data_IF_215766600341
#
_entry.id   IF_215766600341
#
_cell.length_a   1.000
_cell.length_b   1.000
_cell.length_c   1.000
_cell.angle_alpha   90.00
_cell.angle_beta   90.00
_cell.angle_gamma   90.00
#
_symmetry.space_group_name_H-M   'P 1'
#
loop_
_entity.id
_entity.type
_entity.pdbx_description
1 polymer ?
#
# COMPACT_ATOMS: atom_id res chain seq x y z
N UNK A 1 25.44 -17.42 -10.95
CA UNK A 1 24.27 -18.25 -10.75
C UNK A 1 23.13 -17.48 -9.85
N UNK A 2 22.97 -17.38 -8.79
CA UNK A 2 21.79 -17.00 -7.85
C UNK A 2 21.60 -15.40 -8.54
N UNK A 3 22.87 -14.64 -8.60
CA UNK A 3 22.27 -12.82 -9.23
C UNK A 3 21.78 -13.04 -10.90
N UNK A 4 22.50 -14.13 -11.41
CA UNK A 4 21.94 -14.08 -12.81
C UNK A 4 19.89 -14.51 -13.04
N UNK A 5 19.78 -15.23 -12.11
CA UNK A 5 18.65 -15.26 -11.87
C UNK A 5 17.66 -14.47 -11.25
N UNK A 6 18.00 -13.80 -10.44
CA UNK A 6 17.50 -12.23 -10.22
C UNK A 6 17.15 -11.28 -11.30
N UNK A 7 18.15 -11.16 -12.33
CA UNK A 7 18.68 -10.27 -13.21
C UNK A 7 17.60 -10.50 -14.09
N UNK A 8 17.28 -12.15 -14.33
CA UNK A 8 16.52 -12.65 -15.29
C UNK A 8 15.11 -12.46 -15.15
N UNK A 9 15.11 -12.77 -13.84
CA UNK A 9 13.63 -12.69 -12.62
C UNK A 9 13.17 -11.43 -13.15
N UNK A 10 13.70 -10.21 -12.77
CA UNK A 10 13.83 -9.15 -12.80
C UNK A 10 13.08 -8.13 -14.38
N UNK A 11 13.73 -8.93 -15.16
CA UNK A 11 13.73 -8.46 -16.88
C UNK A 11 12.23 -9.02 -17.20
N UNK A 12 12.38 -10.45 -16.69
CA UNK A 12 10.45 -11.04 -17.28
C UNK A 12 9.84 -10.57 -16.46
N UNK A 13 9.93 -10.49 -15.25
CA UNK A 13 8.38 -9.51 -14.44
C UNK A 13 8.18 -7.87 -15.23
N UNK A 14 9.57 -7.05 -15.84
CA UNK A 14 9.43 -6.09 -16.06
C UNK A 14 9.00 -6.29 -17.33
N UNK A 15 9.32 -6.81 -17.99
CA UNK A 15 8.30 -7.22 -19.25
C UNK A 15 6.85 -7.46 -19.54
N UNK A 16 6.78 -8.15 -18.74
CA UNK A 16 4.99 -8.36 -18.13
C UNK A 16 4.59 -7.07 -18.29
N UNK A 17 4.77 -6.50 -16.82
CA UNK A 17 4.38 -5.06 -16.24
C UNK A 17 4.21 -4.26 -17.42
N UNK A 18 5.43 -3.74 -18.19
CA UNK A 18 5.24 -2.89 -19.92
C UNK A 18 3.99 -3.21 -20.87
N UNK A 19 3.95 -4.64 -20.98
CA UNK A 19 2.61 -5.11 -21.79
C UNK A 19 1.59 -5.21 -21.08
N UNK A 20 1.55 -5.27 -19.92
CA UNK A 20 -0.38 -4.89 -19.36
C UNK A 20 0.01 -3.58 -18.86
N UNK A 21 0.85 -2.76 -18.93
CA UNK A 21 0.89 -1.46 -18.90
C UNK A 21 0.14 -0.79 -20.38
N UNK A 22 0.64 -0.94 -21.04
CA UNK A 22 0.34 -0.74 -22.95
C UNK A 22 -1.12 -1.18 -22.85
N UNK A 23 -1.04 -2.59 -22.47
CA UNK A 23 -2.55 -3.36 -22.64
C UNK A 23 -3.48 -2.65 -21.81
N UNK A 24 -3.34 -2.23 -20.88
CA UNK A 24 -4.65 -1.11 -20.08
C UNK A 24 -5.14 0.17 -20.76
N UNK A 25 -3.83 0.46 -21.20
CA UNK A 25 -3.65 1.94 -21.95
C UNK A 25 -4.40 1.77 -23.17
N UNK A 26 -4.51 0.98 -24.06
CA UNK A 26 -5.06 1.17 -25.54
C UNK A 26 -6.16 0.65 -25.03
N UNK A 27 -6.92 -0.45 -24.16
CA UNK A 27 -8.09 -0.69 -23.87
C UNK A 27 -9.13 0.11 -23.23
N UNK A 28 -8.29 1.11 -22.23
CA UNK A 28 -9.36 1.87 -21.86
C UNK A 28 -9.40 3.19 -23.43
N UNK A 29 -8.43 3.78 -24.43
CA UNK A 29 -9.01 4.20 -25.20
C UNK A 29 -9.88 4.06 -26.02
N UNK A 30 -9.97 2.81 -26.53
CA UNK A 30 -10.60 2.30 -28.20
C UNK A 30 -11.05 0.91 -27.43
N UNK A 31 -11.40 0.48 -26.75
CA UNK A 31 -12.79 -0.03 -26.24
C UNK A 31 -13.46 -0.03 -25.27
N UNK A 32 -13.76 1.59 -25.22
CA UNK A 32 -14.59 1.81 -24.50
C UNK A 32 -15.96 2.11 -25.21
N UNK A 33 -17.30 1.61 -24.39
CA UNK A 33 -18.83 1.93 -24.81
C UNK A 33 -18.77 3.71 -25.70
N UNK A 34 -19.55 3.45 -26.52
CA UNK A 34 -19.07 5.09 -27.62
C UNK A 34 -19.91 6.12 -26.65
N UNK A 35 -21.55 5.73 -25.61
CA UNK A 35 -21.71 6.22 -24.42
C UNK A 35 -21.25 7.10 -23.35
N UNK A 36 -19.95 6.57 -23.15
CA UNK A 36 -18.98 6.84 -22.63
C UNK A 36 -17.93 7.84 -22.75
N UNK A 37 -17.62 9.01 -22.20
CA UNK A 37 -16.68 9.53 -21.90
C UNK A 37 -15.45 9.36 -21.19
N UNK A 38 -14.28 10.39 -21.57
CA UNK A 38 -12.66 10.20 -20.51
C UNK A 38 -13.69 10.50 -18.88
N UNK A 39 -14.28 11.19 -19.07
CA UNK A 39 -14.50 11.85 -17.68
C UNK A 39 -15.66 11.39 -17.15
N UNK A 40 -16.40 10.50 -17.52
CA UNK A 40 -17.57 9.52 -16.77
C UNK A 40 -16.82 8.07 -16.65
N UNK A 41 -15.45 7.64 -16.53
CA UNK A 41 -15.36 6.06 -16.17
C UNK A 41 -14.55 6.54 -14.89
N UNK A 42 -15.17 5.34 -14.31
CA UNK A 42 -15.25 4.97 -12.54
C UNK A 42 -13.90 5.62 -11.61
N UNK A 43 -13.68 5.67 -10.78
CA UNK A 43 -12.58 6.14 -10.66
C UNK A 43 -11.35 5.02 -10.51
N UNK A 44 -12.14 3.45 -10.20
CA UNK A 44 -10.88 2.62 -10.58
C UNK A 44 -10.04 2.60 -11.56
N UNK A 45 -10.72 2.70 -12.75
CA UNK A 45 -9.89 3.11 -13.72
C UNK A 45 -8.89 3.66 -14.12
N UNK A 46 -8.85 4.92 -13.41
CA UNK A 46 -8.09 5.72 -13.23
C UNK A 46 -6.87 5.40 -12.40
N UNK A 47 -7.27 4.35 -11.06
CA UNK A 47 -6.06 3.90 -10.77
C UNK A 47 -5.64 3.35 -11.08
N UNK A 48 -5.88 2.44 -12.40
CA UNK A 48 -4.81 1.45 -12.98
C UNK A 48 -4.07 2.34 -13.50
N UNK A 49 -4.75 3.16 -14.50
CA UNK A 49 -3.99 3.77 -15.76
C UNK A 49 -2.90 4.69 -15.39
N UNK A 50 -3.44 5.78 -13.95
CA UNK A 50 -2.06 6.49 -13.69
C UNK A 50 -0.29 5.63 -13.75
N UNK A 51 -0.51 4.80 -12.83
CA UNK A 51 0.97 3.97 -12.75
C UNK A 51 1.86 3.62 -13.77
N UNK A 52 0.37 3.12 -15.35
CA UNK A 52 0.61 2.53 -16.59
C UNK A 52 1.48 3.80 -17.33
N UNK A 53 1.19 4.87 -16.96
CA UNK A 53 1.77 5.74 -17.52
C UNK A 53 2.81 6.07 -16.80
N UNK A 54 3.10 5.66 -15.98
CA UNK A 54 4.70 5.56 -14.97
C UNK A 54 5.64 4.79 -15.58
N UNK A 55 5.02 3.46 -15.14
CA UNK A 55 5.48 2.49 -15.97
C UNK A 55 6.26 2.32 -17.80
N UNK A 56 5.49 3.52 -18.77
CA UNK A 56 5.73 3.29 -19.60
C UNK A 56 6.78 4.61 -20.00
N UNK A 57 6.67 5.40 -19.25
CA UNK A 57 7.47 6.57 -19.40
C UNK A 57 8.81 6.38 -18.64
N UNK A 58 8.83 5.65 -17.50
CA UNK A 58 10.51 4.89 -16.81
C UNK A 58 10.95 4.59 -17.95
N UNK A 59 10.43 3.23 -18.37
CA UNK A 59 10.51 2.36 -19.55
C UNK A 59 11.09 2.99 -21.03
N UNK A 60 10.66 3.96 -21.88
CA UNK A 60 11.08 4.84 -22.36
C UNK A 60 12.07 5.45 -22.28
N UNK A 61 12.29 6.15 -21.18
CA UNK A 61 13.45 7.03 -20.50
C UNK A 61 14.71 5.99 -20.31
N UNK A 62 14.96 4.75 -19.80
CA UNK A 62 15.76 3.75 -19.95
C UNK A 62 16.17 3.16 -21.13
N UNK A 63 15.12 3.00 -22.53
CA UNK A 63 15.48 2.48 -23.69
C UNK A 63 15.81 3.57 -24.52
N UNK A 64 15.60 4.70 -24.94
CA UNK A 64 15.86 5.84 -25.12
C UNK A 64 17.36 6.61 -25.16
N UNK A 65 17.95 6.35 -23.89
CA UNK A 65 19.06 7.42 -22.87
C UNK A 65 18.08 8.82 -23.78
N UNK A 66 17.68 9.31 -23.73
CA UNK A 66 16.92 10.40 -24.07
C UNK A 66 16.75 11.20 -22.85
N UNK A 67 17.32 12.64 -22.81
CA UNK A 67 16.64 13.25 -22.00
C UNK A 67 15.00 13.67 -21.95
N UNK A 68 14.50 13.23 -20.75
CA UNK A 68 13.03 14.25 -20.73
C UNK A 68 12.25 14.20 -21.83
N UNK A 69 11.51 12.77 -22.03
CA UNK A 69 9.76 13.01 -22.59
C UNK A 69 9.04 13.89 -22.18
N UNK A 70 8.03 14.80 -23.07
CA UNK A 70 7.35 15.48 -23.16
C UNK A 70 6.71 15.79 -21.34
N UNK A 71 6.63 16.96 -21.01
CA UNK A 71 6.12 17.56 -19.73
C UNK A 71 6.57 16.93 -18.37
N UNK A 72 7.62 16.30 -18.69
CA UNK A 72 7.99 15.73 -17.28
C UNK A 72 7.93 16.87 -15.84
N UNK A 73 8.53 18.35 -16.65
CA UNK A 73 8.28 19.39 -15.25
C UNK A 73 6.42 19.69 -14.78
N UNK A 74 5.78 19.14 -15.63
CA UNK A 74 4.09 19.17 -15.53
C UNK A 74 3.55 18.03 -15.03
N UNK A 75 4.12 17.23 -15.31
CA UNK A 75 3.92 15.85 -14.28
C UNK A 75 4.23 15.88 -13.00
N UNK A 76 5.55 15.91 -12.63
CA UNK A 76 6.17 16.29 -11.62
C UNK A 76 5.31 17.27 -11.09
N UNK A 77 5.11 18.67 -11.72
CA UNK A 77 4.29 19.62 -11.07
C UNK A 77 2.40 18.86 -10.45
N UNK A 78 2.04 18.02 -11.56
CA UNK A 78 0.77 17.71 -11.01
C UNK A 78 0.98 16.42 -10.13
N UNK A 79 2.09 15.48 -10.51
CA UNK A 79 2.16 14.42 -9.13
C UNK A 79 2.41 15.30 -7.56
N UNK A 80 3.22 16.08 -7.60
CA UNK A 80 3.46 16.94 -6.13
C UNK A 80 2.74 17.41 -5.58
N UNK A 81 1.94 18.41 -6.80
CA UNK A 81 0.21 18.97 -6.13
C UNK A 81 -0.68 18.07 -6.03
N UNK A 82 -1.03 17.29 -6.78
CA UNK A 82 -1.90 16.00 -5.92
C UNK A 82 -1.38 15.62 -4.66
N UNK A 83 -0.37 15.19 -4.47
CA UNK A 83 0.20 14.27 -3.46
C UNK A 83 0.03 15.47 -2.30
N UNK A 84 0.75 16.63 -2.51
CA UNK A 84 0.47 17.89 -1.80
C UNK A 84 -1.31 18.42 -0.84
N UNK A 85 -2.37 18.31 -2.11
CA UNK A 85 -3.07 18.34 -1.91
C UNK A 85 -4.17 17.50 -1.33
N UNK A 86 -3.62 16.09 -1.80
CA UNK A 86 -4.17 14.81 -0.93
C UNK A 86 -3.68 15.11 0.49
N UNK A 87 -2.63 15.66 0.79
CA UNK A 87 -1.70 15.70 1.90
C UNK A 87 -2.50 17.03 2.85
N UNK A 88 -2.84 17.84 2.60
CA UNK A 88 -3.78 19.17 3.24
C UNK A 88 -4.83 18.50 3.69
N UNK A 89 -5.70 17.84 2.49
CA UNK A 89 -6.97 16.82 2.29
C UNK A 89 -7.33 16.08 3.75
N UNK A 90 -5.87 15.20 3.26
CA UNK A 90 -6.41 13.98 4.82
C UNK A 90 -5.92 14.45 5.93
N UNK A 91 -5.01 15.76 6.73
CA UNK A 91 -4.67 16.56 7.80
C UNK A 91 -6.04 17.08 8.11
N UNK A 92 -7.26 17.86 7.08
CA UNK A 92 -8.15 18.67 7.55
C UNK A 92 -9.33 17.28 8.11
N UNK A 93 -9.44 16.01 7.06
CA UNK A 93 -9.83 15.30 7.42
C UNK A 93 -9.87 14.79 9.28
N UNK A 94 -8.50 14.37 9.14
CA UNK A 94 -8.34 13.95 10.54
C UNK A 94 -8.47 14.56 11.75
N UNK A 95 -8.54 15.53 11.78
CA UNK A 95 -9.59 17.08 12.31
C UNK A 95 -10.98 16.58 12.70
N UNK A 96 -11.53 16.31 11.42
CA UNK A 96 -13.09 16.36 11.70
C UNK A 96 -13.65 14.45 11.71
N UNK A 97 -12.67 13.71 11.85
CA UNK A 97 -12.72 12.04 11.77
C UNK A 97 -12.55 11.99 13.54
N UNK A 98 -11.44 12.77 13.58
CA UNK A 98 -11.18 12.39 15.26
C UNK A 98 -11.85 12.88 15.97
N UNK A 99 -12.57 13.82 15.87
CA UNK A 99 -13.77 14.35 16.43
C UNK A 99 -15.46 13.21 16.05
N UNK A 100 -15.10 12.84 15.36
CA UNK A 100 -16.47 11.70 15.11
C UNK A 100 -16.14 10.54 15.40
N UNK A 101 -14.96 9.54 15.61
CA UNK A 101 -14.19 9.17 16.22
C UNK A 101 -15.15 8.72 17.28
N UNK A 102 -14.87 10.23 18.57
CA UNK A 102 -14.97 9.97 20.09
C UNK A 102 -16.90 10.16 19.92
N UNK A 103 -17.49 10.48 19.08
CA UNK A 103 -19.18 10.57 19.07
C UNK A 103 -19.57 9.33 18.64
N UNK A 104 -18.80 8.78 18.13
CA UNK A 104 -19.54 7.33 17.45
C UNK A 104 -18.88 6.24 18.52
N UNK A 105 -17.89 6.07 19.20
CA UNK A 105 -17.83 5.17 20.11
C UNK A 105 -18.87 5.44 21.35
N UNK A 106 -19.61 6.32 21.25
CA UNK A 106 -20.44 6.29 22.23
C UNK A 106 -21.71 6.02 21.38
N UNK A 107 -22.03 5.90 20.17
CA UNK A 107 -23.15 5.26 19.25
C UNK A 107 -22.89 3.75 19.28
N UNK A 108 -22.01 3.14 19.41
CA UNK A 108 -21.89 1.55 19.38
C UNK A 108 -21.75 1.07 17.69
N UNK A 109 -21.53 1.64 16.68
CA UNK A 109 -21.98 1.01 15.31
C UNK A 109 -20.38 0.51 15.12
N UNK A 110 -20.37 -0.94 14.98
CA UNK A 110 -19.29 -1.89 14.93
C UNK A 110 -18.38 -1.61 13.57
N UNK A 111 -19.36 -1.71 12.45
CA UNK A 111 -18.79 -1.69 10.99
C UNK A 111 -18.20 -0.34 10.85
N UNK A 112 -18.54 0.75 10.95
CA UNK A 112 -17.98 1.68 10.83
C UNK A 112 -16.61 2.14 11.66
N UNK A 113 -16.57 1.53 12.97
CA UNK A 113 -15.39 1.44 13.76
C UNK A 113 -14.16 0.81 12.97
N UNK A 114 -14.66 -0.33 12.49
CA UNK A 114 -13.31 -1.02 11.67
C UNK A 114 -12.44 0.21 10.59
N UNK A 115 -13.91 0.12 9.81
CA UNK A 115 -13.47 1.49 8.60
C UNK A 115 -12.81 2.45 9.17
N UNK A 116 -12.97 3.06 10.21
CA UNK A 116 -12.47 4.31 10.66
C UNK A 116 -10.51 4.23 11.78
N UNK A 117 -10.77 2.33 12.17
CA UNK A 117 -9.66 2.42 12.82
C UNK A 117 -8.27 1.99 12.02
N UNK A 118 -8.89 1.39 10.25
CA UNK A 118 -7.77 1.13 9.25
C UNK A 118 -7.68 2.58 8.98
N UNK A 119 -8.56 3.61 8.64
CA UNK A 119 -8.23 4.94 8.20
C UNK A 119 -7.50 5.68 9.61
N UNK A 120 -7.63 5.38 10.81
CA UNK A 120 -6.69 5.98 11.53
C UNK A 120 -5.18 5.86 11.26
N UNK A 121 -4.90 4.04 11.11
CA UNK A 121 -3.75 3.42 11.50
C UNK A 121 -3.35 3.99 10.13
N UNK A 122 -3.67 3.89 8.89
CA UNK A 122 -3.12 4.55 7.55
C UNK A 122 -2.61 5.92 7.44
N UNK A 123 -3.34 6.73 8.34
CA UNK A 123 -3.03 8.06 8.53
C UNK A 123 -1.75 8.31 9.30
N UNK A 124 -2.22 7.50 10.68
CA UNK A 124 -1.08 7.74 11.17
C UNK A 124 0.70 7.11 10.41
N UNK A 125 0.17 5.99 10.16
CA UNK A 125 1.70 5.86 8.76
C UNK A 125 1.93 6.53 8.20
N UNK A 126 1.11 7.27 6.92
CA UNK A 126 1.44 8.86 6.28
C UNK A 126 2.20 9.82 6.84
N UNK A 127 1.37 10.14 7.93
CA UNK A 127 2.02 11.15 9.18
C UNK A 127 4.26 10.55 9.27
N UNK A 128 4.15 9.36 9.35
CA UNK A 128 5.49 9.12 9.77
C UNK A 128 6.50 9.04 8.72
N UNK A 129 5.93 8.66 7.78
CA UNK A 129 6.66 9.68 6.37
C UNK A 129 6.75 10.58 6.03
N UNK A 130 6.23 11.86 6.35
CA UNK A 130 6.94 12.81 6.57
C UNK A 130 7.79 13.32 6.84
N UNK A 131 7.74 12.83 8.04
CA UNK A 131 9.51 12.52 8.93
C UNK A 131 10.19 12.24 8.16
N UNK A 132 10.94 11.50 7.10
CA UNK A 132 11.54 10.86 6.64
C UNK A 132 11.59 11.82 4.70
N UNK A 133 10.67 12.81 4.97
CA UNK A 133 10.64 13.76 3.72
C UNK A 133 11.48 14.90 3.98
N UNK A 134 11.27 14.72 5.36
CA UNK A 134 12.48 15.98 5.72
C UNK A 134 13.73 15.50 5.69
N UNK A 135 14.98 16.32 4.92
CA UNK A 135 15.91 15.90 4.34
C UNK A 135 17.13 16.01 5.57
N UNK A 136 17.20 16.60 6.89
CA UNK A 136 17.74 16.92 7.86
C UNK A 136 17.34 15.57 8.88
N UNK A 137 16.05 14.77 8.79
CA UNK A 137 16.16 13.68 9.51
C UNK A 137 16.27 12.67 8.83
N UNK A 138 16.05 12.79 7.31
CA UNK A 138 16.17 11.50 6.16
C UNK A 138 18.07 11.09 7.14
N UNK A 139 18.79 12.09 6.93
CA UNK A 139 20.26 12.01 7.27
C UNK A 139 20.69 10.95 8.46
N UNK A 140 19.48 11.48 9.18
CA UNK A 140 19.57 10.79 10.65
C UNK A 140 19.41 8.97 10.51
N UNK A 141 18.02 9.01 10.08
CA UNK A 141 17.32 8.05 10.27
C UNK A 141 17.36 7.02 8.89
N UNK A 142 18.19 7.71 7.79
CA UNK A 142 18.74 6.39 6.50
C UNK A 142 19.52 5.38 6.87
N UNK A 143 19.25 4.26 6.13
CA UNK A 143 19.87 3.10 6.37
C UNK A 143 19.28 2.31 7.44
N UNK A 144 18.60 2.89 8.63
CA UNK A 144 17.89 2.08 9.73
C UNK A 144 17.10 1.73 9.30
N UNK A 145 15.91 0.85 10.44
CA UNK A 145 14.92 0.23 10.24
C UNK A 145 13.93 1.29 10.52
N UNK A 146 13.95 2.52 10.74
CA UNK A 146 12.69 3.23 10.63
C UNK A 146 12.13 3.39 9.21
N UNK A 147 13.28 3.24 8.12
CA UNK A 147 12.78 3.50 6.59
C UNK A 147 12.39 1.90 6.44
N UNK A 148 12.73 1.27 7.01
CA UNK A 148 11.86 -0.40 6.28
C UNK A 148 10.95 -0.41 7.28
N UNK A 149 10.39 0.05 8.56
CA UNK A 149 9.41 -0.13 9.35
C UNK A 149 8.13 0.80 8.47
N UNK A 150 8.93 1.74 8.15
CA UNK A 150 7.62 2.89 7.62
C UNK A 150 7.19 2.23 5.75
N UNK A 151 8.35 2.04 5.34
CA UNK A 151 7.89 1.39 4.29
C UNK A 151 7.51 0.40 4.31
N UNK A 152 7.01 -0.79 5.20
CA UNK A 152 6.50 -2.28 5.41
C UNK A 152 5.71 -1.97 6.04
N UNK A 153 4.74 -0.98 6.33
CA UNK A 153 4.04 -0.60 7.26
C UNK A 153 2.80 0.36 6.09
N UNK A 154 3.57 0.69 5.49
CA UNK A 154 2.46 1.72 4.20
C UNK A 154 2.27 0.11 3.29
N UNK A 155 3.24 -0.50 3.01
CA UNK A 155 3.03 -1.48 2.13
C UNK A 155 2.06 -2.69 2.77
N UNK A 156 2.16 -2.62 3.78
CA UNK A 156 1.55 -4.10 4.82
C UNK A 156 -0.14 -3.58 4.93
N UNK A 157 -0.27 -2.31 5.45
CA UNK A 157 -1.20 -1.98 6.06
C UNK A 157 -2.39 -1.14 4.82
N UNK A 158 -1.63 -0.30 4.04
CA UNK A 158 -1.78 -0.09 2.67
C UNK A 158 -2.28 -1.19 1.52
N UNK A 159 -1.22 -1.83 1.08
CA UNK A 159 -1.65 -2.30 -0.28
C UNK A 159 -2.35 -3.58 0.09
N UNK A 160 -1.85 -4.19 0.86
CA UNK A 160 -2.21 -5.75 1.36
C UNK A 160 -3.84 -5.53 2.07
N UNK A 161 -3.99 -4.93 2.69
CA UNK A 161 -5.44 -4.50 3.08
C UNK A 161 -6.49 -4.30 1.60
N UNK A 162 -5.43 -3.39 0.91
CA UNK A 162 -6.67 -3.00 -0.45
C UNK A 162 -6.55 -4.19 -1.47
N UNK A 163 -5.73 -5.19 -1.60
CA UNK A 163 -5.85 -6.43 -1.88
C UNK A 163 -6.86 -7.24 -1.53
N UNK A 164 -6.49 -7.32 -0.24
CA UNK A 164 -7.64 -8.09 0.71
C UNK A 164 -9.44 -7.66 0.62
N UNK A 165 -9.34 -6.47 0.73
CA UNK A 165 -10.54 -5.87 0.09
C UNK A 165 -11.79 -5.90 -0.87
N UNK A 166 -10.54 -5.39 -1.85
CA UNK A 166 -10.90 -6.16 -3.59
C UNK A 166 -11.02 -7.12 -3.50
N UNK A 167 -10.56 -8.59 -3.39
CA UNK A 167 -11.00 -9.95 -3.10
C UNK A 167 -11.58 -9.51 -2.26
N UNK A 168 -12.40 -9.61 -1.21
CA UNK A 168 -13.21 -10.04 -0.50
C UNK A 168 -14.95 -9.75 -1.44
N UNK A 169 -15.01 -8.09 -2.22
CA UNK A 169 -15.61 -7.81 -2.26
C UNK A 169 -15.88 -8.60 -4.24
N UNK A 170 -14.73 -8.63 -4.52
CA UNK A 170 -14.80 -9.26 -5.97
C UNK A 170 -14.69 -10.95 -6.54
N UNK A 171 -14.44 -11.94 -5.48
CA UNK A 171 -14.17 -13.17 -5.38
C UNK A 171 -15.38 -13.63 -5.42
N UNK A 172 -16.42 -13.36 -4.55
CA UNK A 172 -18.07 -13.57 -5.01
C UNK A 172 -18.68 -13.34 -5.76
N UNK A 173 -18.32 -11.92 -6.85
CA UNK A 173 -18.82 -11.99 -7.97
C UNK A 173 -18.35 -12.65 -8.95
N UNK A 174 -16.75 -13.21 -8.87
CA UNK A 174 -16.37 -14.01 -10.16
C UNK A 174 -16.80 -15.69 -9.58
N UNK A 175 -17.02 -15.41 -8.56
CA UNK A 175 -17.03 -17.52 -8.49
C UNK A 175 -18.72 -17.59 -7.81
N UNK A 176 -19.34 -16.83 -7.59
CA UNK A 176 -20.92 -16.43 -7.27
C UNK A 176 -21.13 -18.05 -5.60
N UNK A 177 -19.52 -17.68 -5.09
CA UNK A 177 -20.08 -17.85 -3.56
C UNK A 177 -19.74 -17.12 -2.84
N UNK A 178 -20.79 -17.43 -1.41
CA UNK A 178 -20.75 -16.21 -0.47
C UNK A 178 -19.63 -16.70 0.97
N UNK A 179 -18.94 -15.99 1.28
CA UNK A 179 -17.86 -15.89 2.81
C UNK A 179 -18.45 -16.05 3.59
N UNK A 180 -18.07 -16.99 4.63
CA UNK A 180 -18.25 -16.42 6.44
C UNK A 180 -17.82 -15.31 6.82
N UNK A 181 -18.86 -15.03 7.19
CA UNK A 181 -18.78 -13.36 8.01
C UNK A 181 -17.56 -13.68 8.90
N UNK A 182 -17.77 -14.49 9.68
CA UNK A 182 -17.15 -14.50 10.88
C UNK A 182 -15.78 -15.13 10.40
N UNK A 183 -15.25 -15.66 9.57
CA UNK A 183 -13.80 -16.14 9.28
C UNK A 183 -13.26 -14.77 8.12
N UNK A 184 -13.82 -13.97 7.78
CA UNK A 184 -13.40 -12.48 7.37
C UNK A 184 -12.59 -11.64 8.47
N UNK A 185 -13.61 -12.04 9.51
CA UNK A 185 -13.58 -10.64 10.61
C UNK A 185 -12.20 -11.38 11.36
N UNK A 186 -12.06 -12.75 11.24
CA UNK A 186 -10.73 -13.16 11.92
C UNK A 186 -9.76 -12.95 11.14
N UNK A 187 -9.84 -13.35 10.13
CA UNK A 187 -8.56 -12.88 8.87
C UNK A 187 -8.21 -11.74 8.94
N UNK A 188 -9.07 -10.50 8.86
CA UNK A 188 -8.64 -8.96 9.21
C UNK A 188 -8.33 -9.04 10.69
N UNK A 189 -8.64 -9.53 11.69
CA UNK A 189 -8.17 -8.74 13.20
C UNK A 189 -6.69 -9.17 13.27
N UNK A 190 -6.81 -10.66 12.76
CA UNK A 190 -5.16 -11.36 12.08
C UNK A 190 -4.33 -10.50 11.83
N UNK A 191 -4.19 -9.97 10.80
CA UNK A 191 -3.85 -9.50 9.94
C UNK A 191 -3.43 -7.93 10.52
N UNK A 192 -4.35 -7.41 10.97
CA UNK A 192 -4.21 -5.88 11.69
C UNK A 192 -3.28 -6.64 13.14
N UNK A 193 -3.47 -7.24 13.97
CA UNK A 193 -2.73 -7.55 15.21
C UNK A 193 -1.23 -7.85 14.72
N UNK A 194 -1.24 -8.65 13.87
CA UNK A 194 0.26 -9.21 13.50
C UNK A 194 0.55 -8.15 12.97
N UNK A 195 0.22 -7.20 11.64
CA UNK A 195 1.32 -6.17 10.95
C UNK A 195 2.16 -5.17 12.13
N UNK A 196 0.62 -4.65 13.11
CA UNK A 196 1.29 -3.97 13.85
C UNK A 196 2.21 -4.30 14.87
N UNK A 197 1.95 -5.08 15.67
CA UNK A 197 2.85 -5.93 16.45
C UNK A 197 4.19 -6.43 15.52
N UNK A 198 4.37 -6.72 14.32
CA UNK A 198 5.75 -6.77 13.46
C UNK A 198 6.37 -5.55 13.36
N UNK A 199 5.64 -4.31 12.61
CA UNK A 199 6.66 -2.94 12.18
C UNK A 199 6.15 -1.90 13.38
N UNK A 200 5.71 -2.27 14.42
CA UNK A 200 5.98 -1.07 15.34
C UNK A 200 6.40 -1.28 16.35
N UNK A 201 7.11 -2.43 16.61
CA UNK A 201 8.66 -2.23 17.76
C UNK A 201 9.91 -2.02 16.95
N UNK A 202 9.37 -2.43 15.23
CA UNK A 202 10.99 -2.17 14.42
C UNK A 202 11.05 -0.71 13.81
N UNK A 203 9.69 0.04 13.96
CA UNK A 203 9.88 1.37 13.77
C UNK A 203 10.90 2.32 15.16
N UNK A 204 10.27 1.47 16.69
CA UNK A 204 11.12 2.73 17.79
C UNK A 204 12.41 2.18 17.71
N UNK A 205 12.61 0.94 17.23
CA UNK A 205 14.48 0.37 16.99
C UNK A 205 14.78 1.32 16.03
N UNK A 206 14.15 1.90 14.87
CA UNK A 206 14.70 2.69 14.10
C UNK A 206 15.04 4.28 14.65
N UNK A 207 14.33 4.23 15.66
CA UNK A 207 14.40 5.79 16.08
C UNK A 207 15.53 6.04 16.98
N UNK A 208 16.24 4.68 17.64
CA UNK A 208 17.64 4.19 18.29
C UNK A 208 18.44 3.82 17.55
N UNK A 209 18.39 4.64 15.97
CA UNK A 209 19.61 4.47 15.34
C UNK A 209 19.83 3.11 14.57
N UNK A 210 18.92 1.75 14.93
CA UNK A 210 19.77 0.56 14.46
C UNK A 210 19.38 0.49 13.45
N UNK A 211 20.92 0.03 12.30
CA UNK A 211 20.99 -0.20 11.03
C UNK A 211 20.24 -1.29 10.51
N UNK A 212 19.93 -0.95 9.40
CA UNK A 212 18.82 -2.14 8.61
C UNK A 212 20.29 -3.81 8.07
N UNK A 213 19.41 -4.46 7.94
CA UNK A 213 20.43 -5.79 7.10
C UNK A 213 21.64 -6.74 8.19
N UNK A 214 21.41 -6.16 9.52
CA UNK A 214 21.88 -6.84 10.24
C UNK A 214 21.30 -8.24 11.07
N UNK A 215 22.39 -9.09 10.70
CA UNK A 215 21.82 -10.33 12.03
C UNK A 215 21.25 -10.19 13.34
N UNK A 216 22.14 -9.87 14.07
CA UNK A 216 21.98 -9.79 15.43
C UNK A 216 21.27 -8.16 15.75
N UNK A 217 20.30 -8.05 16.81
CA UNK A 217 19.93 -6.93 17.09
C UNK A 217 18.97 -7.20 18.65
N UNK A 218 18.75 -6.02 18.93
CA UNK A 218 18.61 -6.40 20.64
C UNK A 218 16.91 -7.58 20.71
N UNK A 219 17.38 -8.46 21.82
CA UNK A 219 15.53 -9.48 21.65
C UNK A 219 14.55 -8.88 22.29
N UNK A 220 14.58 -7.42 22.55
CA UNK A 220 13.29 -6.96 22.85
C UNK A 220 12.24 -6.85 21.81
N UNK A 221 12.88 -6.20 20.91
CA UNK A 221 12.13 -5.92 19.28
C UNK A 221 11.81 -7.05 18.66
N UNK A 222 12.94 -7.68 18.51
CA UNK A 222 12.88 -9.36 17.35
C UNK A 222 11.89 -9.75 18.32
N UNK A 223 12.09 -10.26 19.37
CA UNK A 223 10.89 -11.11 19.84
C UNK A 223 9.33 -10.73 19.26
N UNK A 224 8.89 -9.55 20.24
CA UNK A 224 7.61 -8.84 19.67
C UNK A 224 7.54 -8.99 17.96
N UNK A 225 8.24 -8.69 17.40
CA UNK A 225 8.29 -8.43 15.75
C UNK A 225 7.92 -9.81 15.54
N UNK A 226 8.37 -10.69 15.82
CA UNK A 226 8.52 -12.16 15.66
C UNK A 226 6.95 -13.05 15.67
N UNK A 227 6.37 -12.44 17.24
CA UNK A 227 5.58 -12.77 17.61
C UNK A 227 4.46 -12.67 16.45
N UNK A 228 4.41 -11.12 16.39
CA UNK A 228 3.57 -10.41 15.33
C UNK A 228 3.63 -11.27 13.98
N UNK A 229 4.73 -11.88 12.99
CA UNK A 229 4.79 -11.88 12.08
C UNK A 229 4.28 -13.51 11.87
N UNK A 230 3.97 -14.07 12.93
CA UNK A 230 3.35 -15.55 13.06
C UNK A 230 1.99 -15.13 13.47
N UNK A 231 1.42 -14.29 13.85
CA UNK A 231 -0.15 -13.67 14.25
C UNK A 231 -0.58 -13.72 12.50
N UNK A 232 0.75 -13.01 11.96
CA UNK A 232 -0.06 -12.51 10.39
C UNK A 232 0.14 -14.32 9.62
N UNK A 233 1.01 -14.78 9.57
CA UNK A 233 0.46 -16.12 9.22
C UNK A 233 -0.37 -16.86 9.48
N UNK A 234 -0.62 -16.64 10.69
CA UNK A 234 -2.02 -17.76 10.99
C UNK A 234 -3.31 -16.89 10.00
N UNK A 235 -3.18 -15.89 9.83
CA UNK A 235 -4.38 -15.14 9.02
C UNK A 235 -4.49 -15.48 8.27
N UNK A 236 -3.18 -15.66 7.30
CA UNK A 236 -2.93 -16.32 5.64
C UNK A 236 -3.34 -17.54 5.89
N UNK A 237 -3.05 -18.31 6.62
CA UNK A 237 -3.87 -20.01 6.60
C UNK A 237 -5.28 -19.86 6.89
N UNK A 238 -5.07 -18.62 7.62
CA UNK A 238 -7.01 -18.72 8.23
C UNK A 238 -7.49 -18.23 6.04
N UNK A 239 -7.08 -17.57 5.83
CA UNK A 239 -7.73 -16.82 4.53
C UNK A 239 -7.72 -18.05 3.39
N UNK A 240 -6.70 -18.82 3.42
CA UNK A 240 -6.62 -19.73 2.49
C UNK A 240 -7.72 -20.88 2.52
N UNK A 241 -7.88 -21.29 3.98
CA UNK A 241 -9.18 -21.61 4.18
C UNK A 241 -10.37 -21.34 3.52
N UNK A 242 -10.57 -20.02 4.01
CA UNK A 242 -11.69 -19.27 3.41
C UNK A 242 -11.85 -19.70 1.99
N UNK A 243 -10.80 -19.59 1.03
CA UNK A 243 -11.09 -20.08 -0.46
C UNK A 243 -11.03 -21.19 -0.85
N UNK A 244 -11.38 -22.61 -0.13
CA UNK A 244 -11.11 -23.57 -0.51
C UNK A 244 -12.77 -24.25 0.15
N UNK A 245 -13.14 -23.42 1.25
CA UNK A 245 -14.71 -23.62 1.41
C UNK A 245 -15.68 -23.14 0.36
#
# INVERSE_FOLDING_TARGET
>A
MAIDTIILGLHTVGIGSLLGAINFMVTTQNIRSAAVTLDQIRIFVYIIILPAFGIIRECVLYLTDKERLFGQASMARLFGAIIYILQVLILILELILGQLLLLLLFLGQLRFLIDLGLYLVLVNIYNLGIILSTARLDIVLHDTYYVVAHFHYTLSLGAIFAIFSGFSLWFPYMRGCVFDKNIIIAVFFCFFIGTNLTFFPIHLAGIQGIPRKILDYPDSYSVISSIGSVVSFIGFILFNYLLVE
#
